data_IF_305152612001
#
_entry.id   IF_305152612001
#
_cell.length_a   1.000
_cell.length_b   1.000
_cell.length_c   1.000
_cell.angle_alpha   90.00
_cell.angle_beta   90.00
_cell.angle_gamma   90.00
#
_symmetry.space_group_name_H-M   'P 1'
#
loop_
_entity.id
_entity.type
_entity.pdbx_description
1 polymer ?
#
# COMPACT_ATOMS: atom_id res chain seq x y z
N UNK A 1 -20.53 14.41 0.33
CA UNK A 1 -19.74 16.30 0.88
C UNK A 1 -20.14 15.98 2.37
N UNK A 2 -20.93 15.90 3.15
CA UNK A 2 -20.99 15.55 4.18
C UNK A 2 -19.80 15.13 4.78
N UNK A 3 -19.98 13.72 4.71
CA UNK A 3 -18.28 12.65 5.06
C UNK A 3 -17.14 13.20 5.02
N UNK A 4 -16.48 13.98 3.75
CA UNK A 4 -15.25 14.90 3.89
C UNK A 4 -15.55 16.08 4.89
N UNK A 5 -16.06 17.03 4.65
CA UNK A 5 -16.62 18.02 5.57
C UNK A 5 -15.95 17.69 7.05
N UNK A 6 -16.72 16.67 7.55
CA UNK A 6 -16.60 15.99 9.01
C UNK A 6 -15.25 15.46 9.29
N UNK A 7 -14.93 15.14 7.87
CA UNK A 7 -13.05 14.40 8.41
C UNK A 7 -12.31 15.60 8.46
N UNK A 8 -12.58 16.45 7.21
CA UNK A 8 -11.86 18.05 7.45
C UNK A 8 -12.34 18.67 9.04
N UNK A 9 -13.00 18.81 9.53
CA UNK A 9 -12.94 19.54 10.60
C UNK A 9 -12.65 18.85 12.27
N UNK A 10 -13.28 16.97 11.81
CA UNK A 10 -11.87 15.85 12.65
C UNK A 10 -10.97 16.08 12.72
N UNK A 11 -10.36 16.53 12.03
CA UNK A 11 -8.30 16.61 11.64
C UNK A 11 -7.80 17.37 12.76
N UNK A 12 -8.42 18.01 13.13
CA UNK A 12 -7.92 19.20 14.09
C UNK A 12 -7.64 18.40 15.64
N UNK A 13 -8.56 17.37 15.73
CA UNK A 13 -8.23 16.24 16.78
C UNK A 13 -6.76 15.67 16.84
N UNK A 14 -6.63 15.75 15.72
CA UNK A 14 -5.21 14.50 15.41
C UNK A 14 -3.95 15.29 14.91
N UNK A 15 -4.38 16.78 15.45
CA UNK A 15 -2.78 17.62 15.11
C UNK A 15 -2.08 17.16 16.19
N UNK A 16 -0.38 16.82 16.14
CA UNK A 16 0.28 16.34 17.12
C UNK A 16 0.54 15.16 17.52
N UNK A 17 -0.91 14.29 16.90
CA UNK A 17 -0.71 12.65 16.81
C UNK A 17 -0.77 11.71 15.68
N UNK A 18 -1.27 11.91 14.80
CA UNK A 18 -1.04 11.30 13.42
C UNK A 18 -0.88 12.29 12.67
N UNK A 19 -1.54 13.42 12.80
CA UNK A 19 -1.57 14.45 11.10
C UNK A 19 0.01 15.71 12.01
N UNK A 20 0.77 15.78 11.25
CA UNK A 20 1.77 16.53 11.78
C UNK A 20 1.25 18.57 11.20
N UNK A 21 0.41 18.77 10.42
CA UNK A 21 0.34 19.87 9.54
C UNK A 21 -1.48 19.23 8.79
N UNK A 22 -2.56 20.26 8.81
CA UNK A 22 -3.57 20.57 8.21
C UNK A 22 -3.31 21.76 7.19
N UNK A 23 -3.87 21.86 6.15
CA UNK A 23 -3.87 23.04 4.96
C UNK A 23 -4.23 23.81 6.13
N UNK A 24 -3.64 24.93 6.03
CA UNK A 24 -4.60 26.04 6.47
C UNK A 24 -5.92 26.67 5.75
N UNK A 25 -5.69 26.30 4.27
CA UNK A 25 -6.65 26.76 3.58
C UNK A 25 -7.67 25.49 2.95
N UNK A 26 -7.97 25.09 3.78
CA UNK A 26 -8.45 23.22 3.19
C UNK A 26 -9.83 23.43 2.97
N UNK A 27 -10.78 24.44 3.90
CA UNK A 27 -12.32 24.80 3.61
C UNK A 27 -12.18 25.13 2.22
N UNK A 28 -11.37 26.85 2.34
CA UNK A 28 -11.34 27.04 0.97
C UNK A 28 -11.69 26.14 -0.38
N UNK A 29 -10.63 25.43 -0.54
CA UNK A 29 -10.43 24.81 -1.33
C UNK A 29 -11.46 23.46 -1.41
N UNK A 30 -11.91 22.89 -0.73
CA UNK A 30 -13.19 22.36 -0.36
C UNK A 30 -14.24 22.76 -1.40
N UNK A 31 -14.68 23.40 -0.79
CA UNK A 31 -15.90 24.45 -1.27
C UNK A 31 -15.50 25.01 -2.48
N UNK A 32 -14.04 25.23 -3.10
CA UNK A 32 -13.96 25.86 -4.34
C UNK A 32 -13.76 24.22 -5.69
N UNK A 33 -13.56 23.27 -4.81
CA UNK A 33 -13.50 22.08 -5.85
C UNK A 33 -14.28 20.67 -5.62
N UNK A 34 -14.76 20.63 -4.59
CA UNK A 34 -15.46 19.59 -4.20
C UNK A 34 -15.18 18.28 -3.96
N UNK A 35 -13.70 18.28 -4.19
CA UNK A 35 -12.69 17.27 -4.35
C UNK A 35 -12.82 16.19 -2.91
N UNK A 36 -12.23 15.74 -2.94
CA UNK A 36 -11.63 14.04 -1.88
C UNK A 36 -10.53 14.45 -1.87
N UNK A 37 -10.28 14.45 -0.50
CA UNK A 37 -8.99 15.06 0.52
C UNK A 37 -7.45 13.69 0.62
N UNK A 38 -6.30 14.09 0.71
CA UNK A 38 -5.19 13.30 0.62
C UNK A 38 -4.53 13.84 2.16
N UNK A 39 -3.67 12.78 2.54
CA UNK A 39 -2.78 12.97 3.40
C UNK A 39 -1.55 12.17 2.81
N UNK A 40 -0.78 12.94 3.11
CA UNK A 40 0.60 12.96 2.64
C UNK A 40 1.82 12.50 3.89
N UNK A 41 1.82 11.12 4.11
CA UNK A 41 3.83 11.33 4.85
C UNK A 41 4.37 12.17 4.60
N UNK A 42 4.55 12.82 5.90
CA UNK A 42 5.66 13.42 6.07
C UNK A 42 7.44 12.90 5.57
N UNK A 43 7.78 13.16 4.11
CA UNK A 43 9.00 12.45 4.30
C UNK A 43 9.19 13.33 2.51
N UNK A 44 10.74 13.80 2.45
CA UNK A 44 11.07 13.97 0.97
C UNK A 44 11.21 13.45 0.04
N UNK A 45 10.76 11.93 0.19
CA UNK A 45 10.76 11.12 -0.90
C UNK A 45 9.33 11.24 -2.11
N UNK A 46 8.55 11.81 -1.49
CA UNK A 46 7.20 11.86 -2.30
C UNK A 46 7.50 13.28 -3.33
N UNK A 47 7.55 12.90 -4.71
CA UNK A 47 7.70 13.95 -5.17
C UNK A 47 6.58 14.94 -5.38
N UNK A 48 6.63 16.24 -5.43
CA UNK A 48 5.56 17.33 -5.43
C UNK A 48 4.75 16.98 -7.27
N UNK A 49 5.20 17.01 -7.70
CA UNK A 49 4.72 16.35 -8.96
C UNK A 49 3.34 15.40 -9.10
N UNK A 50 3.68 14.36 -8.27
CA UNK A 50 3.12 13.42 -8.05
C UNK A 50 1.62 14.36 -7.33
N UNK A 51 2.11 14.95 -6.35
CA UNK A 51 0.79 15.62 -5.34
C UNK A 51 -0.15 16.51 -6.26
N UNK A 52 0.96 17.41 -7.25
CA UNK A 52 0.17 18.19 -8.05
C UNK A 52 -0.84 17.69 -9.38
N UNK A 53 -0.60 16.28 -9.84
CA UNK A 53 -1.18 15.55 -10.38
C UNK A 53 -2.57 15.13 -10.01
N UNK A 54 -2.54 14.98 -9.08
CA UNK A 54 -3.80 14.40 -7.76
C UNK A 54 -4.76 15.79 -7.84
N UNK A 55 -4.10 16.57 -7.31
CA UNK A 55 -4.38 18.05 -7.63
C UNK A 55 -5.48 18.16 -8.46
N UNK A 56 -4.92 18.53 -9.75
CA UNK A 56 -5.22 18.76 -10.94
C UNK A 56 -6.44 17.55 -11.67
N UNK A 57 -6.80 16.33 -10.76
CA UNK A 57 -7.20 15.32 -11.10
C UNK A 57 -8.71 15.89 -9.86
N UNK A 58 -8.59 16.59 -9.34
CA UNK A 58 -9.93 17.08 -8.36
C UNK A 58 -9.77 16.33 -6.80
N UNK A 59 -8.36 15.96 -6.31
CA UNK A 59 -8.08 16.16 -5.21
C UNK A 59 -7.87 17.37 -4.02
N UNK A 60 -8.20 17.41 -3.16
CA UNK A 60 -7.15 18.34 -2.39
C UNK A 60 -6.16 17.85 -1.00
N UNK A 61 -5.40 18.54 -1.22
CA UNK A 61 -4.23 18.20 0.12
C UNK A 61 -4.77 18.93 1.71
N UNK A 62 -4.79 17.77 2.19
CA UNK A 62 -5.79 18.29 3.65
C UNK A 62 -4.64 17.90 4.51
N UNK A 63 -3.79 17.28 4.57
CA UNK A 63 -2.65 16.74 5.96
C UNK A 63 -1.11 16.52 5.16
N UNK A 64 -0.32 17.18 6.00
CA UNK A 64 0.74 15.89 6.48
C UNK A 64 0.86 15.48 7.32
N UNK A 65 1.06 13.64 7.15
CA UNK A 65 0.72 13.14 8.43
C UNK A 65 2.27 12.57 9.21
N UNK A 66 2.07 11.92 9.83
CA UNK A 66 3.47 11.84 10.92
C UNK A 66 3.64 10.39 10.42
N UNK A 67 4.60 9.84 10.37
CA UNK A 67 5.44 8.77 9.93
C UNK A 67 6.28 7.98 11.61
N UNK A 68 6.59 6.26 10.85
CA UNK A 68 6.93 6.29 12.24
C UNK A 68 8.57 6.68 12.55
N UNK A 69 8.85 7.03 13.87
CA UNK A 69 10.55 7.24 14.04
C UNK A 69 11.70 6.98 13.04
N UNK A 70 12.30 7.26 12.52
CA UNK A 70 13.41 7.31 11.41
C UNK A 70 12.70 5.98 10.40
N UNK A 71 11.55 5.81 9.70
CA UNK A 71 10.98 4.32 8.92
C UNK A 71 10.91 3.36 9.39
N UNK A 72 10.87 3.02 11.07
CA UNK A 72 10.82 1.61 11.55
C UNK A 72 9.31 1.16 11.15
N UNK A 73 9.29 -0.28 11.16
CA UNK A 73 7.93 -1.32 10.65
C UNK A 73 7.08 -0.80 11.77
N UNK A 74 7.45 -0.35 13.21
CA UNK A 74 6.77 -0.01 14.16
C UNK A 74 6.62 1.67 14.78
N UNK A 75 5.20 2.21 15.24
CA UNK A 75 5.48 3.13 15.67
C UNK A 75 5.03 2.98 17.30
N UNK A 76 5.83 3.34 17.82
CA UNK A 76 5.26 2.77 19.16
C UNK A 76 5.05 4.17 20.00
N UNK A 77 4.58 5.24 19.20
CA UNK A 77 3.81 6.86 19.97
C UNK A 77 2.77 6.31 19.30
N UNK A 78 1.56 5.51 18.31
CA UNK A 78 0.56 5.14 18.39
C UNK A 78 0.46 3.86 18.69
N UNK A 79 -1.09 3.43 18.66
CA UNK A 79 -1.78 2.00 19.18
C UNK A 79 -2.63 2.31 17.71
N UNK A 80 -2.74 0.57 17.66
CA UNK A 80 -3.55 0.41 16.75
C UNK A 80 -5.12 0.29 16.92
N UNK A 81 -6.22 1.16 16.26
CA UNK A 81 -7.34 1.45 16.98
C UNK A 81 -8.12 0.40 17.16
N UNK A 82 -7.73 -0.77 15.98
CA UNK A 82 -8.46 -1.97 15.94
C UNK A 82 -7.69 -3.00 17.23
N UNK A 83 -6.76 -3.14 17.13
CA UNK A 83 -6.08 -3.78 17.79
C UNK A 83 -5.60 -3.68 19.60
N UNK A 84 -5.69 -2.32 19.78
CA UNK A 84 -4.98 -1.40 20.98
C UNK A 84 -3.68 -1.96 21.01
N UNK A 85 -2.89 -2.46 20.04
CA UNK A 85 -1.52 -3.38 20.45
C UNK A 85 -0.70 -2.05 19.07
N UNK A 86 0.69 -1.86 19.41
CA UNK A 86 1.72 -1.18 18.93
C UNK A 86 1.83 -1.37 17.37
N UNK A 87 1.42 0.04 17.00
CA UNK A 87 0.88 0.65 15.22
C UNK A 87 1.89 -0.07 14.48
N UNK A 88 1.35 -0.41 13.47
CA UNK A 88 2.12 -0.78 12.51
C UNK A 88 3.43 0.50 11.58
N UNK A 89 4.35 0.85 11.27
CA UNK A 89 4.95 1.42 10.55
C UNK A 89 5.50 1.16 9.27
N UNK A 90 5.65 2.23 8.50
CA UNK A 90 5.83 3.34 8.55
C UNK A 90 5.00 4.41 8.13
N UNK A 91 4.36 3.97 7.64
CA UNK A 91 3.14 5.40 7.52
C UNK A 91 1.91 4.91 8.16
N UNK A 92 2.77 4.82 9.58
CA UNK A 92 1.64 4.92 10.59
C UNK A 92 0.39 5.34 10.77
N UNK A 93 0.41 7.06 11.04
CA UNK A 93 -0.37 8.38 10.77
C UNK A 93 -1.25 8.08 9.26
N UNK A 94 -0.37 8.09 8.04
CA UNK A 94 -1.69 8.00 7.23
C UNK A 94 -2.45 6.85 7.03
N UNK A 95 -2.10 6.29 7.58
CA UNK A 95 -3.31 4.80 7.78
C UNK A 95 -3.81 4.95 8.16
N UNK A 96 -3.85 5.03 9.55
CA UNK A 96 -4.57 5.49 10.71
C UNK A 96 -5.85 7.50 9.94
N UNK A 97 -5.72 8.12 9.80
CA UNK A 97 -5.93 9.44 8.90
C UNK A 97 -6.94 8.72 8.16
N UNK A 98 -6.57 7.80 7.02
CA UNK A 98 -7.65 7.26 6.58
C UNK A 98 -8.34 6.34 6.92
N UNK A 99 -8.45 5.37 7.65
CA UNK A 99 -9.19 4.63 8.73
C UNK A 99 -10.53 5.17 9.18
N UNK A 100 -9.76 6.69 9.88
CA UNK A 100 -10.60 7.63 10.55
C UNK A 100 -11.52 8.73 9.86
N UNK A 101 -11.21 8.73 8.10
CA UNK A 101 -11.86 9.26 7.20
C UNK A 101 -11.51 10.40 7.42
N UNK A 102 -10.09 11.20 8.07
CA UNK A 102 -10.11 12.58 7.67
C UNK A 102 -9.26 12.66 5.91
N UNK A 103 -9.03 11.58 5.57
CA UNK A 103 -8.61 11.94 4.40
C UNK A 103 -9.01 10.78 3.43
N UNK A 104 -9.72 11.19 2.76
CA UNK A 104 -10.09 9.81 1.43
C UNK A 104 -8.57 8.99 0.84
N UNK A 105 -7.93 9.78 0.85
CA UNK A 105 -6.48 8.52 -0.19
C UNK A 105 -5.28 9.15 1.01
N UNK A 106 -4.81 7.72 2.03
CA UNK A 106 -3.08 8.41 1.94
C UNK A 106 -2.39 7.92 0.93
N UNK A 107 -1.63 8.10 1.21
CA UNK A 107 -0.53 8.22 0.45
C UNK A 107 1.31 8.25 0.96
N UNK A 108 2.11 6.79 0.94
CA UNK A 108 2.78 6.78 1.32
C UNK A 108 4.33 6.43 0.93
N UNK A 109 5.02 6.03 1.09
CA UNK A 109 6.84 5.10 0.90
C UNK A 109 6.51 3.99 1.44
N UNK A 110 6.88 2.94 0.83
CA UNK A 110 7.31 1.51 1.15
C UNK A 110 8.52 1.21 0.92
N UNK A 111 9.48 0.97 1.86
CA UNK A 111 10.85 -0.01 0.98
C UNK A 111 10.81 -1.34 1.79
N UNK A 112 9.41 -2.18 2.21
CA UNK A 112 9.80 -3.31 2.47
C UNK A 112 8.82 -3.64 3.47
N UNK A 113 7.28 -3.18 3.13
CA UNK A 113 5.73 -3.26 3.64
C UNK A 113 5.23 -1.83 4.77
N UNK A 114 6.16 -0.61 4.48
CA UNK A 114 5.63 0.17 4.98
C UNK A 114 4.64 0.88 4.63
N UNK A 115 3.96 1.21 3.38
CA UNK A 115 2.43 1.14 3.56
C UNK A 115 1.39 0.25 3.38
N UNK A 116 2.20 -0.76 2.91
CA UNK A 116 1.01 -2.47 2.84
C UNK A 116 1.03 -2.53 4.64
N UNK A 117 1.87 -2.99 5.53
CA UNK A 117 1.60 -3.10 6.70
C UNK A 117 0.52 -2.52 7.58
N UNK A 118 1.28 -0.68 7.64
CA UNK A 118 -0.19 0.23 8.32
C UNK A 118 -1.10 -0.40 7.35
N UNK A 119 -1.59 -0.68 6.22
CA UNK A 119 -3.01 -0.47 5.34
C UNK A 119 -3.48 -2.01 6.10
N UNK A 120 -2.85 -3.12 5.95
CA UNK A 120 -3.22 -4.23 6.17
C UNK A 120 -3.91 -4.24 7.63
N UNK A 121 -2.87 -3.76 8.45
CA UNK A 121 -3.14 -4.34 10.02
C UNK A 121 -4.49 -2.80 10.70
N UNK A 122 -5.10 -2.26 10.05
CA UNK A 122 -6.54 -1.50 9.88
C UNK A 122 -7.35 -1.79 9.12
N UNK A 123 -7.23 -3.13 8.05
CA UNK A 123 -8.16 -3.49 7.03
C UNK A 123 -8.43 -3.00 6.19
N UNK A 124 -7.37 -2.05 5.64
CA UNK A 124 -7.64 -1.02 4.41
C UNK A 124 -7.22 -1.55 3.18
N UNK A 125 -7.44 -0.92 2.82
CA UNK A 125 -7.01 -1.04 1.21
C UNK A 125 -5.43 -0.56 0.01
N UNK A 126 -4.66 -1.06 -0.07
CA UNK A 126 -3.72 -0.38 -0.48
C UNK A 126 -3.18 -1.01 -1.77
N UNK A 127 -2.16 0.14 -2.60
CA UNK A 127 -1.20 -0.32 -4.11
C UNK A 127 -0.14 0.25 -3.52
N UNK A 128 1.06 -0.77 -4.30
CA UNK A 128 2.57 0.14 -3.79
C UNK A 128 2.37 0.05 -5.59
N UNK A 129 3.17 0.74 -6.13
CA UNK A 129 3.31 1.22 -7.75
C UNK A 129 4.69 1.30 -7.98
N UNK A 130 5.87 0.61 -7.41
CA UNK A 130 7.21 0.57 -7.52
C UNK A 130 7.74 0.22 -8.79
N UNK A 131 7.01 -0.70 -9.00
CA UNK A 131 7.10 -1.54 -10.48
C UNK A 131 6.27 -1.12 -11.83
N UNK A 132 5.68 0.02 -11.42
CA UNK A 132 4.91 1.31 -12.16
C UNK A 132 5.77 2.40 -12.32
N UNK A 133 6.99 1.88 -11.79
CA UNK A 133 8.08 3.40 -11.98
C UNK A 133 7.46 4.73 -10.73
N UNK A 134 6.56 4.37 -9.89
CA UNK A 134 6.20 5.26 -8.97
C UNK A 134 7.01 5.12 -7.42
N UNK A 135 8.13 5.73 -7.97
CA UNK A 135 9.29 5.52 -6.62
C UNK A 135 9.47 7.25 -5.80
N UNK A 136 10.38 6.49 -5.16
CA UNK A 136 11.03 7.56 -3.90
C UNK A 136 12.06 8.21 -4.91
N UNK A 137 12.95 9.16 -4.36
CA UNK A 137 14.18 10.14 -4.87
C UNK A 137 15.42 9.52 -4.34
N UNK A 138 15.37 8.74 -3.32
CA UNK A 138 16.49 8.94 -2.65
C UNK A 138 17.23 7.51 -2.78
N UNK A 139 17.36 6.50 -3.03
CA UNK A 139 18.44 5.08 -2.91
C UNK A 139 18.85 5.23 -1.49
N UNK A 140 18.40 4.18 -1.14
CA UNK A 140 18.42 3.70 0.59
C UNK A 140 18.96 2.70 1.19
N UNK A 141 19.12 2.37 2.13
CA UNK A 141 19.44 0.88 2.24
C UNK A 141 19.02 0.22 3.62
N UNK A 142 18.66 -1.01 3.30
CA UNK A 142 17.94 -1.72 4.40
C UNK A 142 18.52 -2.06 5.70
N UNK A 143 18.50 -2.54 6.78
CA UNK A 143 19.09 -3.05 8.03
C UNK A 143 20.60 -4.06 7.74
N UNK A 144 20.39 -5.09 6.54
CA UNK A 144 21.05 -6.07 5.70
C UNK A 144 21.88 -5.02 4.41
N UNK A 145 21.67 -4.01 4.39
CA UNK A 145 23.04 -3.17 3.58
C UNK A 145 22.18 -3.18 2.05
N UNK A 146 21.29 -3.84 1.63
CA UNK A 146 20.40 -3.92 0.83
C UNK A 146 20.39 -2.29 0.50
N UNK A 147 20.84 -1.92 -1.20
CA UNK A 147 20.56 -1.01 -1.50
C UNK A 147 18.95 -1.16 -2.25
N UNK A 148 18.35 -0.18 -1.95
CA UNK A 148 16.58 0.19 -2.60
C UNK A 148 16.29 1.67 -2.96
N UNK A 149 15.43 1.64 -3.95
CA UNK A 149 14.22 3.18 -3.74
C UNK A 149 13.19 2.72 -2.86
N UNK A 150 12.78 3.47 -2.15
CA UNK A 150 11.22 2.94 -1.72
C UNK A 150 9.94 3.06 -2.76
N UNK A 151 9.22 2.19 -2.83
CA UNK A 151 7.90 2.54 -3.54
C UNK A 151 6.96 3.66 -3.41
N UNK A 152 6.16 4.02 -4.22
CA UNK A 152 5.03 5.07 -3.51
C UNK A 152 3.31 4.24 -3.34
N UNK A 153 3.24 4.32 -2.75
CA UNK A 153 1.51 3.57 -2.55
C UNK A 153 0.60 4.32 -2.08
N UNK A 154 -0.45 3.73 -2.27
CA UNK A 154 -1.79 4.51 -2.02
C UNK A 154 -2.08 3.84 -0.82
N UNK A 155 -3.34 4.40 0.10
CA UNK A 155 -4.15 3.31 0.99
C UNK A 155 -5.37 3.90 1.01
N UNK A 156 -6.57 3.56 0.88
CA UNK A 156 -7.79 4.13 0.89
C UNK A 156 -9.20 2.97 1.52
N UNK A 157 -9.88 3.69 2.25
CA UNK A 157 -11.23 2.48 2.61
C UNK A 157 -12.21 1.44 1.89
N UNK A 158 -11.79 2.23 0.43
CA UNK A 158 -12.38 0.93 -0.53
C UNK A 158 -12.09 0.74 -1.59
N UNK A 159 -12.15 -0.37 -2.06
CA UNK A 159 -11.00 -0.72 -3.82
C UNK A 159 -11.60 0.39 -4.60
N UNK A 160 -12.81 0.96 -4.13
CA UNK A 160 -13.21 1.61 -5.55
C UNK A 160 -12.21 3.30 -5.91
N UNK A 161 -11.92 3.40 -4.80
CA UNK A 161 -11.19 4.57 -4.30
C UNK A 161 -9.66 4.67 -4.79
N UNK A 162 -9.40 3.47 -3.92
CA UNK A 162 -7.96 2.88 -4.56
C UNK A 162 -7.74 3.28 -6.46
N UNK A 163 -8.88 2.00 -7.03
CA UNK A 163 -8.78 2.28 -8.48
C UNK A 163 -8.70 3.03 -8.75
N UNK A 164 -9.90 4.78 -8.61
CA UNK A 164 -9.81 6.00 -9.02
C UNK A 164 -8.68 6.45 -9.15
N UNK A 165 -7.47 6.55 -7.93
CA UNK A 165 -6.76 7.05 -7.84
C UNK A 165 -5.31 6.49 -8.72
N UNK A 166 -5.43 5.32 -9.13
CA UNK A 166 -4.53 4.77 -10.15
C UNK A 166 -5.16 4.62 -11.42
N UNK A 167 -5.95 4.52 -11.90
CA UNK A 167 -6.41 5.87 -13.15
C UNK A 167 -5.76 6.61 -13.43
N UNK A 168 -5.48 7.71 -12.58
CA UNK A 168 -4.49 8.68 -12.40
C UNK A 168 -3.56 8.54 -13.06
N UNK A 169 -3.07 7.69 -12.70
CA UNK A 169 -1.37 7.54 -12.87
C UNK A 169 -1.26 6.61 -14.07
N UNK A 170 -2.06 5.71 -14.83
CA UNK A 170 -1.61 4.31 -15.56
C UNK A 170 -3.30 4.34 -16.19
N UNK A 171 -3.08 4.19 -17.17
CA UNK A 171 -4.03 3.83 -18.49
C UNK A 171 -4.44 2.42 -18.65
N UNK A 172 -5.62 1.41 -18.85
CA UNK A 172 -5.79 0.64 -18.69
C UNK A 172 -5.10 -0.20 -19.80
N UNK A 173 -4.76 -1.30 -19.54
CA UNK A 173 -3.86 -1.82 -20.51
C UNK A 173 -4.73 -2.62 -21.78
N UNK A 174 -4.40 -2.79 -22.55
CA UNK A 174 -5.93 -3.79 -23.69
C UNK A 174 -5.26 -4.95 -23.77
N UNK A 175 -4.29 -5.37 -22.67
CA UNK A 175 -3.82 -6.60 -22.48
C UNK A 175 -4.27 -7.13 -21.81
N UNK A 176 -5.13 -8.52 -22.57
CA UNK A 176 -6.04 -9.12 -21.64
C UNK A 176 -5.22 -10.23 -20.53
N UNK A 177 -5.16 -10.05 -19.46
CA UNK A 177 -4.41 -11.13 -19.19
C UNK A 177 -4.61 -12.69 -18.32
N UNK A 178 -3.91 -13.56 -18.96
CA UNK A 178 -4.55 -14.49 -19.49
C UNK A 178 -4.39 -15.77 -19.10
N UNK A 179 -3.03 -15.73 -17.94
CA UNK A 179 -2.62 -16.60 -17.06
C UNK A 179 -2.48 -15.98 -15.72
N UNK A 180 -3.08 -17.05 -15.09
CA UNK A 180 -3.09 -16.76 -13.18
C UNK A 180 -2.16 -17.67 -13.06
N UNK A 181 -1.61 -17.29 -11.65
CA UNK A 181 -1.15 -18.28 -10.60
C UNK A 181 -1.38 -18.11 -9.57
N UNK A 182 -2.28 -19.05 -8.96
CA UNK A 182 -3.10 -19.22 -7.79
C UNK A 182 -2.00 -19.78 -6.71
N UNK A 183 -2.21 -19.51 -5.01
CA UNK A 183 -1.53 -20.27 -3.94
C UNK A 183 -3.10 -21.44 -3.62
N UNK A 184 -2.87 -22.29 -3.63
CA UNK A 184 -3.14 -23.56 -3.42
C UNK A 184 -4.52 -23.62 -2.67
N UNK A 185 -4.23 -22.72 -1.56
CA UNK A 185 -5.42 -22.24 -0.54
C UNK A 185 -6.54 -21.32 -1.50
N UNK A 186 -6.21 -20.35 -2.20
CA UNK A 186 -6.72 -19.03 -2.61
C UNK A 186 -7.59 -20.64 -4.38
N UNK A 187 -6.88 -21.49 -4.48
CA UNK A 187 -7.44 -21.98 -5.24
C UNK A 187 -9.15 -22.50 -5.44
N UNK A 188 -8.62 -23.47 -3.81
CA UNK A 188 -9.88 -24.31 -3.57
C UNK A 188 -11.62 -23.08 -3.32
N UNK A 189 -10.68 -22.07 -3.02
CA UNK A 189 -12.06 -20.78 -2.83
C UNK A 189 -12.70 -19.98 -3.61
N UNK A 190 -11.56 -19.87 -5.22
CA UNK A 190 -12.41 -19.04 -6.16
C UNK A 190 -11.46 -19.53 -7.46
N UNK A 191 -10.96 -20.93 -7.21
CA UNK A 191 -10.17 -21.37 -8.64
C UNK A 191 -11.53 -21.63 -9.60
N UNK A 192 -12.69 -22.28 -9.52
CA UNK A 192 -13.47 -22.54 -10.20
C UNK A 192 -14.30 -21.17 -11.04
N UNK A 193 -14.42 -19.81 -9.85
CA UNK A 193 -14.92 -18.81 -10.81
C UNK A 193 -14.33 -17.92 -11.64
N UNK A 194 -12.97 -18.81 -11.82
CA UNK A 194 -11.81 -17.86 -12.38
C UNK A 194 -11.11 -19.36 -13.67
N UNK A 195 -11.36 -20.37 -13.85
CA UNK A 195 -11.20 -21.43 -14.62
C UNK A 195 -11.84 -21.06 -16.19
N UNK A 196 -13.33 -20.07 -16.23
CA UNK A 196 -13.30 -19.91 -17.42
C UNK A 196 -13.42 -19.10 -18.19
N UNK A 197 -12.46 -17.85 -17.30
CA UNK A 197 -11.56 -16.88 -18.18
C UNK A 197 -10.17 -16.85 -18.08
N UNK A 198 -9.65 -17.33 -17.49
CA UNK A 198 -8.32 -17.72 -16.96
C UNK A 198 -7.92 -18.89 -16.98
N UNK A 199 -6.07 -19.09 -17.69
CA UNK A 199 -5.47 -20.71 -17.34
C UNK A 199 -4.90 -20.14 -16.21
N UNK A 200 -4.98 -21.28 -15.17
CA UNK A 200 -4.65 -20.94 -13.62
C UNK A 200 -3.70 -22.25 -13.85
N UNK A 201 -2.21 -21.78 -13.17
CA UNK A 201 -1.32 -22.50 -12.64
C UNK A 201 -1.41 -22.23 -11.16
N UNK A 202 -1.52 -23.86 -10.35
CA UNK A 202 -1.18 -24.01 -9.07
C UNK A 202 -0.11 -23.85 -8.30
N UNK A 203 0.29 -22.59 -6.92
CA UNK A 203 1.99 -22.53 -6.53
C UNK A 203 0.95 -23.21 -5.10
N UNK A 204 1.58 -24.26 -4.98
CA UNK A 204 1.85 -25.02 -3.28
C UNK A 204 2.66 -24.38 -2.54
N UNK A 205 2.12 -23.57 -1.42
CA UNK A 205 2.36 -23.03 -0.67
C UNK A 205 3.29 -23.88 0.21
N UNK A 206 5.17 -23.16 0.32
CA UNK A 206 5.99 -23.82 0.93
C UNK A 206 6.55 -22.88 1.99
N UNK A 207 7.08 -23.39 3.03
CA UNK A 207 7.67 -22.74 3.64
C UNK A 207 9.13 -22.19 3.15
N UNK A 208 9.88 -21.01 2.72
CA UNK A 208 10.41 -21.03 2.40
C UNK A 208 11.89 -20.09 3.44
N UNK A 209 12.81 -20.86 3.70
CA UNK A 209 13.69 -20.32 5.01
C UNK A 209 14.89 -19.62 4.57
N UNK A 210 14.87 -19.43 3.70
CA UNK A 210 15.88 -18.55 3.17
C UNK A 210 15.38 -17.22 2.08
N UNK A 211 16.19 -16.16 1.48
CA UNK A 211 15.77 -14.81 0.52
C UNK A 211 16.39 -15.91 -0.77
N UNK A 212 17.12 -16.41 -0.94
CA UNK A 212 17.58 -17.12 -2.41
C UNK A 212 16.56 -18.11 -2.79
N UNK A 213 15.79 -18.99 -1.47
CA UNK A 213 14.71 -19.90 -2.32
C UNK A 213 13.51 -18.74 -2.62
N UNK A 214 13.29 -18.11 -1.88
CA UNK A 214 12.33 -16.89 -2.08
C UNK A 214 12.30 -16.60 -3.18
N UNK A 215 13.08 -15.42 -3.72
CA UNK A 215 13.60 -15.06 -4.72
C UNK A 215 13.67 -15.97 -5.96
N UNK A 216 14.21 -17.38 -5.90
CA UNK A 216 14.44 -18.46 -6.83
C UNK A 216 12.94 -19.00 -7.44
N UNK A 217 11.91 -18.84 -6.13
CA UNK A 217 10.39 -19.25 -6.38
C UNK A 217 9.54 -17.84 -7.24
N UNK A 218 9.79 -16.66 -6.57
CA UNK A 218 8.91 -15.73 -7.19
C UNK A 218 9.39 -15.75 -8.75
N UNK A 219 10.83 -16.18 -8.97
CA UNK A 219 11.31 -16.33 -10.36
C UNK A 219 10.18 -17.10 -11.07
N UNK A 220 9.93 -18.19 -10.30
CA UNK A 220 9.73 -19.53 -11.43
C UNK A 220 7.61 -19.34 -11.60
N UNK A 221 7.60 -18.06 -10.32
CA UNK A 221 5.92 -18.42 -10.38
C UNK A 221 5.75 -17.38 -11.57
N UNK A 222 6.89 -16.03 -11.48
CA UNK A 222 6.74 -15.07 -13.11
C UNK A 222 6.81 -15.57 -13.83
N UNK A 223 7.61 -16.62 -14.29
CA UNK A 223 7.33 -17.13 -15.81
C UNK A 223 6.42 -18.50 -16.30
N UNK A 224 5.28 -18.64 -15.19
CA UNK A 224 4.54 -19.21 -15.35
C UNK A 224 3.19 -18.51 -15.41
N UNK A 225 2.87 -17.26 -15.00
CA UNK A 225 1.56 -16.75 -15.35
C UNK A 225 1.88 -14.64 -15.14
N UNK A 226 1.06 -14.47 -15.68
CA UNK A 226 1.18 -12.73 -16.09
C UNK A 226 0.24 -12.16 -14.18
N UNK A 227 -0.05 -12.87 -13.73
CA UNK A 227 -0.26 -12.19 -12.09
C UNK A 227 -0.50 -13.71 -10.90
N UNK A 228 -0.03 -13.24 -10.04
CA UNK A 228 0.36 -13.87 -8.76
C UNK A 228 -0.14 -13.67 -7.91
N UNK A 229 -1.51 -14.41 -7.47
CA UNK A 229 -2.56 -14.05 -6.04
C UNK A 229 -2.67 -15.22 -5.19
N UNK A 230 -2.41 -14.77 -4.46
CA UNK A 230 -1.70 -15.53 -2.99
C UNK A 230 -2.89 -14.86 -1.51
N UNK A 231 -3.11 -16.13 -0.57
CA UNK A 231 -3.55 -15.02 0.57
C UNK A 231 -2.68 -15.68 1.63
N UNK A 232 -1.98 -14.16 2.24
CA UNK A 232 -1.35 -14.49 3.01
C UNK A 232 -1.85 -14.84 4.74
N UNK A 233 -1.00 -15.69 4.99
CA UNK A 233 -1.90 -16.49 6.55
C UNK A 233 -1.43 -16.20 7.96
N UNK A 234 -0.16 -15.87 7.53
CA UNK A 234 0.71 -15.16 8.77
C UNK A 234 0.81 -13.74 8.84
N UNK A 235 0.50 -12.86 8.45
CA UNK A 235 0.68 -11.71 8.45
C UNK A 235 0.60 -11.03 10.53
N UNK A 236 1.84 -11.11 10.26
CA UNK A 236 1.88 -10.06 11.70
C UNK A 236 1.45 -8.60 11.78
N UNK A 237 0.21 -8.66 12.42
CA UNK A 237 -0.70 -7.42 12.12
C UNK A 237 0.01 -6.43 13.46
N UNK A 238 0.94 -7.13 14.19
CA UNK A 238 1.24 -7.28 15.61
C UNK A 238 2.09 -5.52 15.54
N UNK A 239 2.45 -5.68 14.19
CA UNK A 239 3.94 -4.97 14.26
C UNK A 239 5.69 -5.03 14.80
N UNK A 240 5.42 -6.25 15.27
CA UNK A 240 6.22 -6.85 15.76
C UNK A 240 6.86 -7.73 14.45
N UNK A 241 8.10 -7.53 14.38
CA UNK A 241 8.85 -7.61 13.58
C UNK A 241 9.74 -6.93 12.43
N UNK A 242 10.47 -6.19 12.49
CA UNK A 242 11.08 -5.02 11.79
C UNK A 242 12.46 -6.02 10.72
N UNK A 243 12.75 -7.42 11.54
CA UNK A 243 13.09 -8.22 10.48
C UNK A 243 12.18 -8.96 9.40
N UNK A 244 10.86 -9.57 9.81
CA UNK A 244 10.40 -9.85 8.72
C UNK A 244 10.09 -9.56 7.23
N UNK A 245 9.62 -8.03 7.40
CA UNK A 245 9.20 -6.81 5.76
C UNK A 245 10.89 -6.90 5.50
N UNK A 246 11.65 -6.58 6.16
CA UNK A 246 13.33 -6.27 5.89
C UNK A 246 13.98 -7.52 5.09
N UNK A 247 13.67 -8.79 5.60
CA UNK A 247 13.71 -9.84 4.88
C UNK A 247 13.32 -9.99 3.27
N UNK A 248 12.14 -9.25 3.24
CA UNK A 248 11.80 -9.03 1.95
C UNK A 248 12.17 -8.48 0.79
N UNK A 249 13.63 -7.24 0.88
CA UNK A 249 13.92 -6.41 0.49
C UNK A 249 14.45 -6.97 -1.07
N UNK A 250 15.17 -8.45 -1.28
CA UNK A 250 15.44 -8.80 -2.30
C UNK A 250 14.45 -9.15 -3.06
N UNK A 251 13.16 -9.91 -2.25
CA UNK A 251 12.21 -10.26 -3.42
C UNK A 251 11.17 -8.86 -3.57
N UNK A 252 10.77 -7.92 -2.68
CA UNK A 252 10.63 -6.87 -3.56
C UNK A 252 11.23 -6.52 -4.40
N UNK A 253 12.91 -6.75 -5.07
CA UNK A 253 13.14 -6.62 -6.33
C UNK A 253 13.04 -7.13 -7.34
N UNK A 254 12.25 -8.63 -7.16
CA UNK A 254 11.70 -9.70 -7.96
C UNK A 254 10.13 -9.09 -8.57
N UNK A 255 9.74 -8.64 -7.01
CA UNK A 255 8.17 -8.32 -7.47
C UNK A 255 8.51 -6.98 -7.86
N UNK A 256 9.43 -6.13 -7.86
CA UNK A 256 9.17 -4.88 -8.49
C UNK A 256 9.69 -4.82 -10.43
N UNK A 257 10.83 -5.98 -10.60
CA UNK A 257 11.19 -6.55 -11.81
C UNK A 257 9.99 -6.86 -12.52
N UNK A 258 8.92 -7.80 -12.02
CA UNK A 258 8.09 -9.06 -12.56
C UNK A 258 6.68 -8.31 -12.48
N UNK A 259 6.50 -7.19 -12.05
CA UNK A 259 5.56 -6.47 -11.78
C UNK A 259 3.77 -6.75 -12.05
N UNK A 260 3.86 -7.52 -11.73
CA UNK A 260 2.22 -8.29 -12.16
C UNK A 260 1.35 -8.98 -11.27
N UNK A 261 1.89 -8.92 -9.90
CA UNK A 261 1.31 -9.64 -8.62
C UNK A 261 -0.02 -8.89 -7.95
N UNK A 262 -0.84 -9.77 -7.61
CA UNK A 262 -2.19 -9.16 -7.04
C UNK A 262 -1.69 -10.33 -5.44
N UNK A 263 -1.53 -9.33 -4.28
CA UNK A 263 -1.84 -9.93 -3.17
C UNK A 263 -3.17 -9.28 -2.72
N UNK A 264 -4.31 -10.69 -2.20
CA UNK A 264 -5.09 -10.06 -1.37
C UNK A 264 -4.80 -10.86 -0.41
N UNK A 265 -5.31 -9.94 0.90
CA UNK A 265 -4.96 -10.66 2.13
C UNK A 265 -6.55 -10.91 2.63
N UNK A 266 -7.48 -11.90 2.85
CA UNK A 266 -8.46 -12.28 3.44
C UNK A 266 -9.10 -11.87 4.74
N UNK A 267 -7.72 -11.45 5.75
CA UNK A 267 -8.35 -11.13 7.02
C UNK A 267 -9.02 -9.37 6.72
N UNK A 268 -8.19 -8.88 6.06
CA UNK A 268 -8.16 -7.53 5.75
C UNK A 268 -8.88 -6.44 4.66
N UNK A 269 -9.25 -7.39 3.54
CA UNK A 269 -9.47 -6.67 2.54
C UNK A 269 -8.61 -5.76 1.59
N UNK A 270 -7.14 -6.28 2.09
CA UNK A 270 -6.14 -5.54 1.46
C UNK A 270 -6.01 -5.91 0.18
N UNK A 271 -5.39 -4.99 -0.79
CA UNK A 271 -5.07 -5.67 -2.38
C UNK A 271 -4.26 -4.65 -2.51
N UNK A 272 -3.03 -5.51 -2.56
CA UNK A 272 -1.65 -5.38 -3.37
C UNK A 272 -1.77 -5.57 -4.50
N UNK A 273 -1.80 -4.43 -5.43
CA UNK A 273 -1.45 -4.53 -6.93
C UNK A 273 -0.58 -3.99 -7.28
N UNK A 274 0.29 -5.05 -7.68
CA UNK A 274 1.93 -4.32 -8.50
C UNK A 274 1.20 -4.29 -10.10
N UNK A 275 1.23 -3.92 -11.03
CA UNK A 275 0.99 -3.53 -12.53
C UNK A 275 2.37 -3.66 -13.21
N UNK A 276 2.78 -4.36 -14.67
CA UNK A 276 3.65 -4.11 -15.21
C UNK A 276 4.26 -2.68 -15.18
#
# INVERSE_FOLDING_TARGET
>A
MEKILAGIDRTKNFIGKTVKEQNPNILLDFFKNKGKTIGVKDTKEIDNNLIKKLLRNGYIWNTIDFSSDRGRAIDIRLLNPITSKVMTGSSSGTAINVLYGLNTVGIGTDGGGSVLGPAISLNLYSALLSGMGLKGKNKKKSTDEIAFIAGIGFITQNFMELEKVLKIFYEESEKKLKKLVLSDTLEKEIGDKLKNNYEITIWKDKSLFSREELMTELNNIFQKGDVFIYIEKNIEVEGIGDSVLGSLGDSGKVFQENSQSIVIDRWTNSCQISWP
#
